data_IF_428572025913
#
_entry.id   IF_428572025913
#
_cell.length_a   1.000
_cell.length_b   1.000
_cell.length_c   1.000
_cell.angle_alpha   90.00
_cell.angle_beta   90.00
_cell.angle_gamma   90.00
#
_symmetry.space_group_name_H-M   'P 1'
#
loop_
_entity.id
_entity.type
_entity.pdbx_description
1 polymer ?
#
# COMPACT_ATOMS: atom_id res chain seq x y z
N UNK A 1 -63.11 -45.63 -27.42
CA UNK A 1 -62.01 -44.63 -27.01
C UNK A 1 -61.00 -44.91 -27.59
N UNK A 2 -60.86 -43.70 -28.29
CA UNK A 2 -59.14 -43.36 -28.69
C UNK A 2 -58.38 -42.89 -27.57
N UNK A 3 -57.28 -43.77 -28.13
CA UNK A 3 -55.55 -43.36 -27.78
C UNK A 3 -55.34 -42.45 -27.98
N UNK A 4 -55.14 -41.66 -27.07
CA UNK A 4 -54.78 -40.30 -26.99
C UNK A 4 -52.87 -40.93 -27.39
N UNK A 5 -52.59 -40.04 -28.24
CA UNK A 5 -50.40 -40.38 -27.88
C UNK A 5 -50.21 -38.98 -27.15
N UNK A 6 -49.64 -39.44 -26.44
CA UNK A 6 -49.06 -38.59 -25.29
C UNK A 6 -47.14 -37.91 -26.18
N UNK A 7 -47.59 -36.85 -27.22
CA UNK A 7 -46.36 -36.38 -27.85
C UNK A 7 -45.21 -35.93 -26.75
N UNK A 8 -43.87 -37.24 -27.11
CA UNK A 8 -42.91 -36.88 -26.11
C UNK A 8 -42.63 -35.44 -27.17
N UNK A 9 -42.53 -34.84 -25.78
CA UNK A 9 -41.99 -33.45 -26.17
C UNK A 9 -40.24 -33.27 -25.74
N UNK A 10 -39.70 -33.79 -27.09
CA UNK A 10 -38.41 -33.53 -27.72
C UNK A 10 -37.79 -32.67 -27.13
N UNK A 11 -37.15 -32.38 -25.85
CA UNK A 11 -36.14 -31.13 -25.30
C UNK A 11 -35.37 -31.10 -26.24
N UNK A 12 -35.85 -29.95 -27.04
CA UNK A 12 -34.50 -29.50 -27.97
C UNK A 12 -33.98 -29.53 -26.88
N UNK A 13 -32.21 -29.33 -26.97
CA UNK A 13 -31.15 -28.77 -26.20
C UNK A 13 -30.87 -27.98 -26.90
N UNK A 14 -31.63 -26.35 -26.29
CA UNK A 14 -31.21 -25.26 -27.10
C UNK A 14 -29.35 -25.24 -27.11
N UNK A 15 -28.84 -24.93 -27.78
CA UNK A 15 -27.56 -25.23 -28.66
C UNK A 15 -27.45 -23.61 -28.07
N UNK A 16 -26.30 -23.02 -27.08
CA UNK A 16 -25.88 -21.80 -26.87
C UNK A 16 -25.59 -21.27 -28.15
N UNK A 17 -26.39 -20.21 -28.61
CA UNK A 17 -26.37 -19.35 -29.61
C UNK A 17 -25.18 -18.54 -29.14
N UNK A 18 -23.90 -18.64 -29.59
CA UNK A 18 -22.83 -17.68 -29.12
C UNK A 18 -23.17 -16.13 -29.71
N UNK A 19 -23.74 -15.40 -28.36
CA UNK A 19 -24.07 -14.05 -29.34
C UNK A 19 -22.82 -12.78 -29.04
N UNK A 20 -22.76 -11.63 -29.63
CA UNK A 20 -21.81 -11.01 -29.55
C UNK A 20 -22.03 -10.25 -27.73
N UNK A 21 -22.75 -10.60 -27.42
CA UNK A 21 -22.94 -10.12 -25.46
C UNK A 21 -21.84 -11.65 -24.65
N UNK A 22 -22.22 -12.64 -25.16
CA UNK A 22 -21.15 -13.82 -24.74
C UNK A 22 -19.66 -13.17 -25.03
N UNK A 23 -19.17 -12.99 -25.65
CA UNK A 23 -18.28 -13.19 -26.29
C UNK A 23 -17.38 -11.71 -25.27
N UNK A 24 -18.24 -10.78 -25.43
CA UNK A 24 -17.54 -9.45 -24.89
C UNK A 24 -17.70 -9.95 -22.47
N UNK A 25 -18.88 -10.86 -22.56
CA UNK A 25 -18.68 -11.35 -21.26
C UNK A 25 -17.31 -11.99 -20.91
N UNK A 26 -17.02 -13.34 -21.73
CA UNK A 26 -16.09 -13.55 -21.42
C UNK A 26 -14.76 -13.08 -21.35
N UNK A 27 -14.54 -12.01 -22.19
CA UNK A 27 -13.46 -11.46 -22.35
C UNK A 27 -13.44 -10.63 -21.23
N UNK A 28 -14.21 -9.77 -20.45
CA UNK A 28 -14.71 -8.98 -19.40
C UNK A 28 -14.02 -10.09 -18.21
N UNK A 29 -14.78 -11.37 -18.06
CA UNK A 29 -13.88 -12.35 -17.35
C UNK A 29 -12.81 -12.77 -17.60
N UNK A 30 -12.36 -13.24 -18.44
CA UNK A 30 -10.90 -13.36 -18.81
C UNK A 30 -9.61 -11.91 -18.61
N UNK A 31 -10.09 -10.94 -18.41
CA UNK A 31 -9.63 -9.49 -18.51
C UNK A 31 -9.26 -9.19 -16.74
N UNK A 32 -10.40 -9.91 -15.91
CA UNK A 32 -10.41 -9.95 -14.89
C UNK A 32 -9.56 -10.67 -13.95
N UNK A 33 -10.10 -11.81 -14.51
CA UNK A 33 -9.30 -13.16 -14.14
C UNK A 33 -7.58 -13.08 -14.40
N UNK A 34 -7.34 -12.47 -15.00
CA UNK A 34 -5.80 -12.36 -15.55
C UNK A 34 -5.33 -11.38 -14.45
N UNK A 35 -6.26 -10.17 -14.27
CA UNK A 35 -5.70 -9.15 -13.26
C UNK A 35 -5.49 -9.71 -12.14
N UNK A 36 -6.72 -10.30 -11.63
CA UNK A 36 -6.36 -11.13 -10.14
C UNK A 36 -4.91 -12.24 -10.21
N UNK A 37 -4.78 -12.91 -11.31
CA UNK A 37 -3.79 -14.16 -10.85
C UNK A 37 -2.30 -13.22 -10.99
N UNK A 38 -2.71 -11.77 -11.47
CA UNK A 38 -0.97 -11.72 -11.80
C UNK A 38 -0.77 -10.54 -10.25
N UNK A 39 -1.66 -9.91 -9.62
CA UNK A 39 -1.70 -9.51 -8.50
C UNK A 39 -1.30 -10.30 -7.61
N UNK A 40 -1.98 -11.45 -7.64
CA UNK A 40 -1.53 -12.79 -6.53
C UNK A 40 0.03 -13.36 -7.17
N UNK A 41 0.40 -13.12 -7.99
CA UNK A 41 1.79 -13.77 -8.33
C UNK A 41 2.92 -12.86 -7.80
N UNK A 42 2.16 -11.37 -7.07
CA UNK A 42 3.27 -10.46 -6.88
C UNK A 42 3.10 -10.47 -5.70
N UNK A 43 2.55 -11.18 -4.77
CA UNK A 43 2.36 -11.23 -3.23
C UNK A 43 2.75 -12.98 -2.69
N UNK A 44 3.37 -12.77 -1.25
CA UNK A 44 3.30 -13.85 -1.06
C UNK A 44 2.37 -15.33 -0.93
N UNK A 45 1.06 -14.80 -1.14
CA UNK A 45 0.54 -16.16 -1.66
C UNK A 45 0.49 -17.04 -2.56
N UNK A 46 1.65 -16.79 -3.56
CA UNK A 46 2.09 -17.04 -4.64
C UNK A 46 2.75 -18.53 -4.05
N UNK A 47 3.49 -18.25 -2.83
CA UNK A 47 3.88 -19.62 -2.48
C UNK A 47 2.73 -20.88 -1.58
N UNK A 48 1.48 -20.08 -1.45
CA UNK A 48 0.62 -20.92 -0.67
C UNK A 48 -0.26 -21.14 -1.53
N UNK A 49 -0.55 -21.00 -2.70
CA UNK A 49 -1.20 -21.11 -3.54
C UNK A 49 -0.42 -22.77 -4.34
N UNK A 50 1.20 -22.72 -4.79
CA UNK A 50 1.30 -23.51 -5.12
C UNK A 50 1.68 -25.14 -3.79
N UNK A 51 1.35 -24.73 -2.96
CA UNK A 51 1.53 -25.37 -2.01
C UNK A 51 0.11 -26.03 -2.15
N UNK A 52 -1.42 -25.26 -2.38
CA UNK A 52 -2.40 -26.11 -2.29
C UNK A 52 -2.09 -26.17 -3.56
N UNK A 53 -1.56 -26.39 -4.72
CA UNK A 53 -1.72 -26.87 -6.08
C UNK A 53 -1.45 -28.46 -6.08
N UNK A 54 -0.14 -28.05 -5.13
CA UNK A 54 0.46 -29.88 -5.15
C UNK A 54 -0.46 -30.93 -4.38
N UNK A 55 -0.94 -30.35 -3.23
CA UNK A 55 -1.87 -31.05 -2.23
C UNK A 55 -3.41 -31.53 -2.99
N UNK A 56 -3.76 -30.79 -4.60
CA UNK A 56 -4.65 -31.19 -5.34
C UNK A 56 -4.68 -32.55 -5.70
N UNK A 57 -2.93 -31.76 -6.64
CA UNK A 57 -2.63 -32.82 -7.63
C UNK A 57 -2.36 -34.41 -6.89
N UNK A 58 -2.03 -34.34 -5.49
CA UNK A 58 -1.74 -35.56 -4.91
C UNK A 58 -3.11 -36.23 -4.77
N UNK A 59 -4.43 -35.27 -4.47
CA UNK A 59 -5.63 -36.00 -4.11
C UNK A 59 -6.01 -36.03 -4.89
N UNK A 60 -6.00 -35.72 -6.46
CA UNK A 60 -6.53 -36.14 -7.75
C UNK A 60 -5.56 -37.46 -8.07
N UNK A 61 -4.17 -37.65 -8.08
CA UNK A 61 -3.57 -39.18 -8.12
C UNK A 61 -4.36 -39.85 -7.12
N UNK A 62 -4.43 -39.52 -5.80
CA UNK A 62 -4.79 -40.74 -5.10
C UNK A 62 -5.89 -41.43 -5.24
N UNK A 63 -6.90 -40.37 -5.80
CA UNK A 63 -8.51 -40.42 -6.50
C UNK A 63 -8.25 -41.51 -7.44
N UNK A 64 -7.48 -41.30 -8.58
CA UNK A 64 -7.42 -41.96 -10.01
C UNK A 64 -6.31 -43.48 -9.29
N UNK A 65 -6.03 -43.55 -8.45
CA UNK A 65 -5.56 -45.26 -7.97
C UNK A 65 -6.66 -45.59 -6.99
N UNK A 66 -7.58 -44.75 -6.93
CA UNK A 66 -8.49 -45.40 -5.83
C UNK A 66 -8.15 -45.45 -4.52
N UNK A 67 -7.48 -45.27 -3.60
CA UNK A 67 -6.47 -45.05 -2.06
C UNK A 67 -7.64 -44.65 -1.38
N UNK A 68 -8.86 -45.78 -1.20
CA UNK A 68 -9.27 -45.12 -0.30
C UNK A 68 -9.08 -44.58 1.23
N UNK A 69 -8.34 -45.30 1.80
CA UNK A 69 -7.97 -44.59 3.13
C UNK A 69 -7.02 -43.51 3.27
N UNK A 70 -6.50 -43.07 2.05
CA UNK A 70 -5.91 -41.14 2.03
C UNK A 70 -7.13 -40.64 1.71
N UNK A 71 -8.25 -40.77 0.59
CA UNK A 71 -9.07 -40.19 0.52
C UNK A 71 -9.75 -39.93 2.01
N UNK A 72 -9.88 -40.84 2.67
CA UNK A 72 -10.38 -40.67 3.83
C UNK A 72 -10.33 -39.57 5.06
N UNK A 73 -8.67 -40.19 5.01
CA UNK A 73 -7.94 -39.15 5.88
C UNK A 73 -7.77 -37.82 5.45
N UNK A 74 -7.61 -37.74 4.26
CA UNK A 74 -7.31 -36.21 3.37
C UNK A 74 -8.79 -35.54 3.80
N UNK A 75 -9.64 -35.98 3.47
CA UNK A 75 -11.18 -35.49 3.64
C UNK A 75 -11.49 -35.00 4.99
N UNK A 76 -10.91 -35.96 6.30
CA UNK A 76 -10.56 -35.12 7.53
C UNK A 76 -9.82 -34.24 7.95
N UNK A 77 -8.70 -34.02 7.41
CA UNK A 77 -8.21 -33.29 7.48
C UNK A 77 -8.30 -31.96 6.67
N UNK A 78 -8.87 -32.17 5.59
CA UNK A 78 -9.46 -30.36 5.07
C UNK A 78 -10.29 -30.19 6.10
N UNK A 79 -11.47 -31.09 6.54
CA UNK A 79 -12.35 -30.27 7.42
C UNK A 79 -11.73 -29.54 8.61
N UNK A 80 -10.16 -30.08 9.13
CA UNK A 80 -9.85 -29.16 10.39
C UNK A 80 -8.86 -27.88 9.61
N UNK A 81 -8.16 -28.61 8.27
CA UNK A 81 -7.36 -27.38 7.44
C UNK A 81 -8.06 -25.88 7.02
N UNK A 82 -9.29 -26.53 7.19
CA UNK A 82 -10.31 -25.04 6.59
C UNK A 82 -10.46 -23.74 7.99
N UNK A 83 -10.74 -24.55 9.28
CA UNK A 83 -10.77 -24.30 10.63
C UNK A 83 -9.68 -23.59 10.39
N UNK A 84 -8.47 -24.16 10.95
CA UNK A 84 -7.28 -23.99 10.89
C UNK A 84 -6.36 -22.29 10.07
N UNK A 85 -7.08 -22.33 8.63
CA UNK A 85 -6.72 -21.34 7.66
C UNK A 85 -7.45 -20.13 8.12
N UNK A 86 -8.63 -20.21 8.48
CA UNK A 86 -9.74 -18.99 8.99
C UNK A 86 -9.20 -18.55 9.86
N UNK A 87 -8.56 -19.04 11.01
CA UNK A 87 -7.85 -18.48 12.18
C UNK A 87 -6.62 -18.08 12.06
N UNK A 88 -6.06 -18.48 11.03
CA UNK A 88 -4.37 -18.26 10.40
C UNK A 88 -5.09 -16.39 9.70
N UNK A 89 -5.84 -16.64 8.87
CA UNK A 89 -5.87 -15.47 8.23
C UNK A 89 -7.09 -14.60 8.75
N UNK A 90 -7.44 -15.14 10.43
CA UNK A 90 -8.42 -13.87 11.06
C UNK A 90 -7.47 -12.42 11.33
N UNK A 91 -6.49 -12.17 11.54
CA UNK A 91 -6.28 -10.69 11.64
C UNK A 91 -5.59 -9.70 10.33
N UNK A 92 -5.90 -11.49 9.14
CA UNK A 92 -5.88 -10.28 7.35
C UNK A 92 -6.88 -10.11 7.04
N UNK A 93 -8.27 -10.87 7.54
CA UNK A 93 -9.41 -10.65 7.40
C UNK A 93 -9.98 -9.36 8.07
N UNK A 94 -9.59 -9.27 9.32
CA UNK A 94 -9.88 -7.77 9.78
C UNK A 94 -9.29 -6.74 9.50
N UNK A 95 -8.19 -6.88 8.96
CA UNK A 95 -7.21 -5.43 8.61
C UNK A 95 -7.83 -5.20 7.18
N UNK A 96 -8.33 -6.05 6.20
CA UNK A 96 -8.98 -5.93 4.97
C UNK A 96 -10.74 -5.36 5.04
N UNK A 97 -11.16 -5.55 6.35
CA UNK A 97 -12.51 -5.07 6.82
C UNK A 97 -12.61 -4.12 7.02
N UNK A 98 -11.43 -3.61 7.69
CA UNK A 98 -11.65 -2.73 8.59
C UNK A 98 -11.11 -1.04 7.42
N UNK A 99 -10.13 -1.64 6.67
CA UNK A 99 -9.98 -1.17 5.33
C UNK A 99 -11.19 -0.59 5.00
N UNK A 100 -11.86 -1.33 4.58
CA UNK A 100 -13.26 -1.27 3.36
C UNK A 100 -14.50 -0.67 4.44
N UNK A 101 -14.54 -1.20 5.66
CA UNK A 101 -15.04 -0.54 6.48
C UNK A 101 -14.65 1.74 6.94
N UNK A 102 -13.63 1.62 6.38
CA UNK A 102 -13.71 3.11 6.43
C UNK A 102 -14.16 4.08 5.90
N UNK A 103 -15.08 5.03 6.26
CA UNK A 103 -16.00 6.06 4.87
C UNK A 103 -15.43 6.58 3.93
N UNK A 104 -14.16 6.41 3.80
CA UNK A 104 -13.12 7.13 2.34
C UNK A 104 -13.56 6.14 1.36
N UNK A 105 -13.02 4.71 1.66
CA UNK A 105 -13.52 3.96 0.31
C UNK A 105 -14.84 4.21 -0.25
N UNK A 106 -15.99 4.40 0.60
CA UNK A 106 -17.60 4.42 -0.07
C UNK A 106 -17.80 5.80 -0.88
N UNK A 107 -16.98 7.04 -0.05
CA UNK A 107 -16.97 8.01 -0.33
C UNK A 107 -16.43 8.73 -1.90
N UNK A 108 -15.90 7.89 -2.14
CA UNK A 108 -14.72 7.90 -3.38
C UNK A 108 -15.51 7.54 -4.63
N UNK A 109 -16.24 6.72 -4.71
CA UNK A 109 -17.09 5.92 -5.84
C UNK A 109 -18.31 6.75 -5.84
N UNK A 110 -19.30 8.01 -4.42
CA UNK A 110 -20.10 8.28 -4.82
C UNK A 110 -19.72 9.97 -4.97
N UNK A 111 -18.58 10.28 -4.36
CA UNK A 111 -18.66 11.98 -5.00
C UNK A 111 -17.90 11.92 -6.32
N UNK A 112 -19.17 11.68 -7.46
CA UNK A 112 -19.41 12.18 -8.75
C UNK A 112 -20.41 13.65 -8.64
N UNK A 113 -19.45 14.44 -8.15
CA UNK A 113 -20.09 16.03 -8.22
C UNK A 113 -19.36 16.65 -7.14
N UNK A 114 -18.72 17.88 -7.33
CA UNK A 114 -18.69 18.94 -6.97
C UNK A 114 -17.57 19.70 -6.00
N UNK A 115 -17.40 20.84 -6.55
CA UNK A 115 -16.29 21.86 -6.33
C UNK A 115 -14.66 21.76 -6.33
N UNK A 116 -14.22 21.99 -7.54
CA UNK A 116 -12.83 22.25 -7.69
C UNK A 116 -11.90 23.38 -6.77
N UNK A 117 -12.16 23.63 -5.51
CA UNK A 117 -11.42 24.06 -4.89
C UNK A 117 -11.20 24.02 -3.12
N UNK A 118 -11.44 22.45 -2.84
CA UNK A 118 -11.15 21.63 -1.81
C UNK A 118 -10.47 20.46 -1.83
N UNK A 119 -9.58 20.17 -2.67
CA UNK A 119 -8.95 19.00 -3.08
C UNK A 119 -7.53 19.24 -2.82
N UNK A 120 -6.69 20.18 -2.16
CA UNK A 120 -5.37 20.11 -1.53
C UNK A 120 -5.19 19.41 -0.50
N UNK A 121 -4.24 18.34 -0.32
CA UNK A 121 -4.25 17.49 0.89
C UNK A 121 -3.32 19.01 2.19
N UNK A 122 -3.01 19.81 1.81
CA UNK A 122 -1.89 21.16 2.74
C UNK A 122 -1.51 22.22 1.56
N UNK A 123 -1.60 23.26 2.67
CA UNK A 123 -1.31 24.29 1.94
C UNK A 123 0.12 24.61 1.39
N UNK A 124 0.51 25.46 0.26
CA UNK A 124 1.57 25.95 -0.38
C UNK A 124 2.33 26.54 1.10
N UNK A 125 1.69 27.30 2.21
CA UNK A 125 2.82 27.56 3.03
C UNK A 125 3.10 26.29 3.86
N UNK A 126 2.84 25.46 4.04
CA UNK A 126 3.03 24.37 4.88
C UNK A 126 3.85 23.54 4.26
N UNK A 127 4.35 23.49 2.86
CA UNK A 127 5.20 22.60 2.30
C UNK A 127 6.35 23.82 2.25
N UNK A 128 6.04 24.69 2.03
CA UNK A 128 7.51 25.83 2.52
C UNK A 128 7.79 25.77 3.55
N UNK A 129 7.15 25.48 4.71
CA UNK A 129 7.51 25.50 6.18
C UNK A 129 8.42 24.24 6.82
N UNK A 130 8.08 22.98 5.82
CA UNK A 130 8.86 21.80 5.77
C UNK A 130 10.34 21.56 5.49
N UNK A 131 10.41 22.75 3.96
CA UNK A 131 11.43 22.96 3.40
C UNK A 131 12.21 23.65 4.11
N UNK A 132 12.05 24.29 4.58
CA UNK A 132 12.85 25.04 5.12
C UNK A 132 13.25 24.99 6.59
N UNK A 133 12.26 24.25 7.60
CA UNK A 133 13.14 23.58 8.74
C UNK A 133 13.42 22.23 8.64
N UNK A 134 13.66 21.41 7.05
CA UNK A 134 14.46 20.59 7.18
C UNK A 134 15.97 20.85 6.46
N UNK A 135 16.33 21.99 6.09
CA UNK A 135 17.54 22.21 5.33
C UNK A 135 18.07 23.49 6.71
N UNK A 136 17.02 23.60 7.48
CA UNK A 136 17.68 24.36 8.77
C UNK A 136 18.39 23.09 9.69
N UNK A 137 17.58 22.26 9.72
CA UNK A 137 18.15 21.12 10.42
C UNK A 137 19.34 20.47 9.83
N UNK A 138 19.21 20.26 8.86
CA UNK A 138 20.59 19.84 7.63
C UNK A 138 21.81 20.60 8.01
N UNK A 139 21.40 21.87 8.06
CA UNK A 139 22.86 22.91 8.25
C UNK A 139 23.53 22.51 9.61
N UNK A 140 22.87 22.12 10.58
CA UNK A 140 23.23 21.73 12.10
C UNK A 140 23.31 20.51 12.10
N UNK A 141 22.90 19.68 11.31
CA UNK A 141 23.19 17.95 11.08
C UNK A 141 21.91 17.71 12.08
N UNK A 142 21.35 18.46 12.71
CA UNK A 142 19.71 17.62 13.40
C UNK A 142 19.16 17.03 12.49
N UNK A 143 19.43 15.58 12.70
CA UNK A 143 18.39 14.25 12.59
C UNK A 143 16.99 14.46 12.65
N UNK A 144 16.71 14.04 10.78
CA UNK A 144 14.78 14.50 11.48
C UNK A 144 14.02 13.60 10.74
N UNK A 145 12.78 12.70 11.07
CA UNK A 145 12.13 11.81 9.96
C UNK A 145 10.58 12.28 10.26
N UNK A 146 10.27 13.04 8.87
CA UNK A 146 9.00 13.66 8.98
C UNK A 146 8.04 12.94 7.74
N UNK A 147 6.92 12.16 8.77
CA UNK A 147 5.86 11.59 7.66
C UNK A 147 4.89 12.30 7.46
N UNK A 148 4.46 12.30 6.07
CA UNK A 148 3.33 12.82 5.16
C UNK A 148 2.43 12.15 5.36
N UNK A 149 1.43 12.23 5.74
CA UNK A 149 -0.40 10.97 5.34
C UNK A 149 -0.66 11.85 4.36
N UNK A 150 -0.94 10.15 3.55
CA UNK A 150 -1.55 10.87 2.40
C UNK A 150 -2.94 10.26 2.53
N UNK A 151 -3.14 9.45 1.49
CA UNK A 151 -4.52 8.30 1.40
C UNK A 151 -5.07 7.34 3.20
N UNK A 152 -3.83 6.65 2.69
CA UNK A 152 -3.80 5.60 3.80
C UNK A 152 -3.76 6.27 5.54
N UNK A 153 -4.39 6.48 6.36
CA UNK A 153 -4.31 7.09 7.33
C UNK A 153 -3.21 6.12 8.79
N UNK A 154 -2.37 6.59 9.30
CA UNK A 154 -1.44 6.26 9.71
C UNK A 154 -2.01 6.58 11.38
N UNK A 155 -3.10 5.88 11.63
CA UNK A 155 -3.55 5.73 12.80
C UNK A 155 -2.96 5.03 14.06
N UNK A 156 -2.26 3.77 13.60
CA UNK A 156 -1.65 2.76 14.21
C UNK A 156 -0.40 3.40 14.64
N UNK A 157 0.13 4.23 13.98
CA UNK A 157 1.62 5.05 14.36
C UNK A 157 1.61 5.88 15.00
N UNK A 158 0.15 6.71 15.04
CA UNK A 158 0.15 7.82 16.01
C UNK A 158 -0.07 7.85 16.99
N UNK A 159 -0.60 6.60 17.36
CA UNK A 159 -0.95 5.64 18.89
C UNK A 159 0.31 5.58 19.49
N UNK A 160 1.69 5.51 18.72
CA UNK A 160 2.47 4.91 19.76
C UNK A 160 3.53 6.05 20.02
N UNK A 161 2.81 7.07 19.62
CA UNK A 161 3.80 8.76 19.76
C UNK A 161 3.00 9.60 20.66
N UNK A 162 3.29 10.65 20.76
CA UNK A 162 3.19 11.70 22.05
C UNK A 162 2.03 12.95 20.53
N UNK A 163 0.63 13.02 21.41
CA UNK A 163 -0.28 14.16 20.10
C UNK A 163 0.47 15.33 21.01
N UNK A 164 0.30 15.89 19.21
CA UNK A 164 0.98 17.39 19.46
C UNK A 164 0.28 18.29 18.93
N UNK A 165 -0.82 18.02 18.07
CA UNK A 165 -1.96 18.41 17.34
C UNK A 165 -1.35 20.27 17.30
N UNK A 166 -0.28 20.23 16.75
CA UNK A 166 0.22 21.92 16.22
C UNK A 166 0.03 22.01 14.54
N UNK A 167 -0.14 23.49 14.64
CA UNK A 167 -0.03 23.93 13.24
C UNK A 167 1.54 23.52 12.80
N UNK A 168 1.59 23.15 11.55
CA UNK A 168 3.00 23.12 11.07
C UNK A 168 3.57 24.49 10.92
N UNK A 169 4.88 24.14 11.80
CA UNK A 169 5.83 25.38 11.22
C UNK A 169 7.45 24.98 10.99
N UNK A 170 8.16 25.78 10.43
CA UNK A 170 9.73 25.84 10.66
C UNK A 170 10.04 25.61 12.03
N UNK A 171 9.34 26.63 12.69
CA UNK A 171 10.20 26.44 14.19
C UNK A 171 9.54 25.58 15.18
N UNK A 172 8.40 24.90 14.50
CA UNK A 172 7.91 23.72 15.28
C UNK A 172 8.34 22.78 15.27
N UNK A 173 8.48 22.02 13.55
CA UNK A 173 9.51 21.28 13.87
C UNK A 173 11.15 21.48 13.84
N UNK A 174 11.57 22.38 14.17
CA UNK A 174 12.93 22.57 15.02
C UNK A 174 12.99 22.18 15.88
N UNK A 175 12.16 22.73 17.02
CA UNK A 175 12.08 22.71 17.88
C UNK A 175 11.56 20.97 18.62
N UNK A 176 10.66 20.17 17.98
CA UNK A 176 10.52 18.86 18.23
C UNK A 176 11.86 18.21 17.77
N UNK A 177 12.68 18.43 16.67
CA UNK A 177 13.65 17.88 16.69
C UNK A 177 14.94 18.04 17.15
N UNK A 178 15.03 19.21 18.06
CA UNK A 178 16.06 19.62 19.03
C UNK A 178 16.61 18.60 20.03
N UNK A 179 17.94 17.84 19.82
CA UNK A 179 18.53 17.36 20.73
C UNK A 179 17.98 17.20 22.12
N UNK A 180 18.14 15.99 22.76
CA UNK A 180 17.86 16.00 24.29
C UNK A 180 16.49 16.51 24.53
N UNK A 181 15.63 16.57 24.26
CA UNK A 181 14.05 16.73 23.94
C UNK A 181 13.38 15.57 24.11
N UNK A 182 11.87 15.63 24.62
CA UNK A 182 11.07 14.39 24.82
C UNK A 182 10.53 13.93 23.56
N UNK A 183 10.73 14.58 22.33
CA UNK A 183 10.06 14.43 21.48
C UNK A 183 11.06 14.45 19.69
N UNK A 184 12.69 14.00 20.34
CA UNK A 184 13.40 14.15 19.45
C UNK A 184 13.09 12.81 18.45
N UNK A 185 13.19 11.95 19.20
CA UNK A 185 13.47 10.10 19.37
C UNK A 185 12.52 9.85 18.50
N UNK A 186 12.52 9.57 17.29
CA UNK A 186 11.32 9.07 16.50
C UNK A 186 10.75 9.72 15.30
N UNK A 187 8.96 9.61 14.75
CA UNK A 187 9.15 10.16 13.60
C UNK A 187 7.91 11.17 14.00
N UNK A 188 7.84 12.26 13.44
CA UNK A 188 6.80 13.39 12.93
C UNK A 188 5.69 13.04 12.17
N UNK A 189 4.66 12.85 12.46
CA UNK A 189 3.67 12.20 11.16
C UNK A 189 2.45 14.01 11.00
N UNK A 190 2.76 14.04 10.08
CA UNK A 190 1.79 15.10 9.46
C UNK A 190 0.52 15.04 8.89
N UNK A 191 -0.60 15.48 9.49
CA UNK A 191 -2.05 14.99 8.39
C UNK A 191 -2.32 16.82 8.17
N UNK A 192 -2.53 16.99 7.03
CA UNK A 192 -2.72 18.20 6.30
C UNK A 192 -1.90 19.15 6.27
N UNK A 193 -2.09 20.32 7.62
CA UNK A 193 -1.53 21.13 7.93
C UNK A 193 -1.14 21.10 9.48
N UNK A 194 -0.98 20.39 10.18
CA UNK A 194 -1.20 19.97 11.55
C UNK A 194 0.07 18.92 11.30
N UNK A 195 1.06 18.59 12.78
CA UNK A 195 1.73 18.04 13.02
C UNK A 195 0.41 17.23 14.02
N UNK A 196 0.36 16.06 14.22
CA UNK A 196 -0.52 15.29 14.80
C UNK A 196 0.12 14.64 15.66
N UNK A 197 1.50 14.07 15.72
CA UNK A 197 2.24 13.46 16.84
C UNK A 197 3.57 13.27 16.15
N UNK A 198 4.27 13.45 17.80
CA UNK A 198 5.84 13.28 17.61
C UNK A 198 5.96 12.16 18.12
N UNK A 199 7.75 11.20 17.93
CA UNK A 199 8.07 9.96 18.82
C UNK A 199 7.30 9.15 18.47
N UNK A 200 6.68 9.11 17.23
CA UNK A 200 6.05 7.57 16.38
C UNK A 200 6.79 6.78 15.71
N UNK A 201 6.86 5.21 16.70
CA UNK A 201 7.89 4.38 16.07
C UNK A 201 7.33 4.11 14.84
N UNK A 202 7.95 4.08 13.79
CA UNK A 202 8.04 3.10 12.12
C UNK A 202 8.43 2.16 11.99
N UNK A 203 7.76 1.53 11.15
CA UNK A 203 8.60 -0.04 11.10
C UNK A 203 9.71 0.01 9.80
N UNK A 204 10.77 -1.00 10.72
CA UNK A 204 11.84 -0.42 9.20
C UNK A 204 12.00 -1.92 8.76
N UNK A 205 12.74 -1.07 7.26
CA UNK A 205 12.45 -2.07 6.46
C UNK A 205 13.46 -3.13 5.88
N UNK A 206 13.14 -4.69 5.87
CA UNK A 206 13.70 -5.51 5.21
C UNK A 206 14.90 -5.73 3.91
N UNK A 207 14.49 -4.56 3.62
CA UNK A 207 15.49 -4.62 2.26
C UNK A 207 16.85 -4.57 2.04
N UNK A 208 17.50 -6.10 2.28
CA UNK A 208 18.98 -5.40 2.11
C UNK A 208 19.40 -5.11 1.10
N UNK A 209 19.43 -4.68 -0.10
CA UNK A 209 19.86 -3.57 -0.94
C UNK A 209 20.09 -2.23 -0.60
N UNK A 210 19.68 -1.49 0.25
CA UNK A 210 19.54 -0.43 0.96
C UNK A 210 21.58 -0.22 1.52
N UNK A 211 22.07 0.57 1.47
CA UNK A 211 23.54 0.63 1.88
C UNK A 211 23.48 0.63 3.31
N UNK A 212 24.50 -0.40 4.22
CA UNK A 212 24.65 -0.60 5.43
C UNK A 212 25.11 0.46 5.92
N UNK A 213 25.71 2.08 5.79
CA UNK A 213 25.73 2.97 5.88
C UNK A 213 24.63 4.05 6.52
N UNK A 214 23.34 3.49 6.09
CA UNK A 214 21.92 4.25 6.30
C UNK A 214 21.76 3.72 7.97
N UNK A 215 21.31 4.64 8.39
CA UNK A 215 20.98 4.54 9.74
C UNK A 215 19.65 4.54 10.03
N UNK A 216 19.10 4.48 11.25
CA UNK A 216 18.13 3.70 11.64
C UNK A 216 16.81 4.77 10.83
N UNK A 217 16.76 6.26 11.12
CA UNK A 217 15.63 6.96 10.61
C UNK A 217 15.51 6.74 9.12
N UNK A 218 16.42 6.19 8.25
CA UNK A 218 16.60 6.04 7.02
C UNK A 218 15.63 4.77 6.54
N UNK A 219 16.24 4.27 7.54
CA UNK A 219 15.47 2.33 6.99
C UNK A 219 14.32 2.54 7.71
N UNK A 220 13.60 3.07 8.88
CA UNK A 220 12.14 3.40 9.48
C UNK A 220 11.22 4.48 7.90
N UNK A 221 12.00 5.41 7.53
CA UNK A 221 11.44 5.88 6.05
C UNK A 221 11.11 5.55 5.25
N UNK A 222 11.85 4.33 4.62
CA UNK A 222 11.78 3.34 4.11
C UNK A 222 10.80 2.18 4.30
N UNK A 223 11.01 1.43 5.33
CA UNK A 223 9.91 0.94 6.28
C UNK A 223 8.24 1.23 5.86
N UNK A 224 8.17 2.41 6.66
CA UNK A 224 6.77 3.31 6.18
C UNK A 224 6.33 3.45 4.97
N UNK A 225 7.11 4.04 4.09
CA UNK A 225 6.92 4.29 2.44
C UNK A 225 6.83 2.59 1.88
N UNK A 226 7.10 1.63 2.35
CA UNK A 226 6.66 0.04 2.03
C UNK A 226 5.42 -0.20 2.16
N UNK A 227 4.80 0.36 3.93
CA UNK A 227 3.88 -0.29 3.94
C UNK A 227 2.70 0.68 3.70
N UNK A 228 2.68 2.39 3.63
CA UNK A 228 2.07 3.02 3.46
C UNK A 228 1.75 3.83 1.96
N UNK A 229 1.12 4.29 1.70
CA UNK A 229 1.28 5.86 0.78
C UNK A 229 2.05 7.04 1.18
N UNK A 230 2.58 6.96 2.10
CA UNK A 230 3.40 8.02 2.67
C UNK A 230 4.29 8.83 2.09
N UNK A 231 4.48 10.28 2.04
CA UNK A 231 5.60 10.77 1.94
C UNK A 231 6.72 10.66 3.19
N UNK A 232 7.94 10.17 3.36
CA UNK A 232 8.88 10.39 4.32
C UNK A 232 10.45 11.08 4.26
N UNK A 233 10.23 12.50 4.57
CA UNK A 233 11.71 12.83 4.84
C UNK A 233 12.60 12.76 5.80
N UNK A 234 13.71 12.78 5.40
CA UNK A 234 14.73 12.12 6.65
C UNK A 234 16.07 13.07 6.17
N UNK A 235 16.21 13.93 7.39
CA UNK A 235 17.66 14.77 7.53
C UNK A 235 18.92 13.99 8.21
N UNK A 236 19.81 13.74 7.70
CA UNK A 236 20.85 12.82 8.20
C UNK A 236 21.47 13.75 9.07
N UNK A 237 21.72 12.92 10.42
CA UNK A 237 22.35 13.42 11.65
C UNK A 237 23.66 13.97 11.63
N UNK A 238 24.25 12.71 10.03
CA UNK A 238 25.87 12.34 10.08
C UNK A 238 26.01 13.81 9.27
N UNK A 239 25.46 13.38 7.74
CA UNK A 239 25.65 14.23 6.75
C UNK A 239 25.54 15.46 6.39
N UNK A 240 23.86 16.22 7.17
CA UNK A 240 22.88 17.28 6.90
C UNK A 240 22.27 16.74 5.95
N UNK A 241 23.03 15.77 4.95
CA UNK A 241 21.32 15.45 4.02
C UNK A 241 20.41 15.26 3.80
N UNK A 242 19.21 15.92 3.26
CA UNK A 242 17.53 15.46 3.03
C UNK A 242 17.77 14.16 1.90
N UNK A 243 17.04 13.06 2.68
CA UNK A 243 16.41 12.29 1.73
C UNK A 243 14.75 12.21 1.56
N UNK A 244 14.58 11.41 0.66
CA UNK A 244 13.00 11.43 0.51
C UNK A 244 12.69 9.91 0.35
N UNK A 245 11.98 9.17 0.82
CA UNK A 245 11.16 7.95 0.78
C UNK A 245 10.15 7.82 0.56
N UNK A 246 9.77 7.23 -0.63
CA UNK A 246 8.30 7.00 -1.25
C UNK A 246 7.89 5.36 -2.29
N UNK A 247 6.94 4.68 -1.65
CA UNK A 247 7.16 3.93 -2.46
C UNK A 247 7.96 2.61 -2.00
N UNK A 248 8.66 2.51 -1.27
CA UNK A 248 9.86 1.31 -0.55
C UNK A 248 11.05 2.20 -1.44
N UNK A 249 11.20 3.36 -2.05
CA UNK A 249 12.32 3.61 -2.66
C UNK A 249 12.83 5.11 -2.67
N UNK A 250 14.08 5.18 -2.06
CA UNK A 250 15.04 6.20 -1.36
C UNK A 250 15.92 7.21 -2.30
N UNK A 251 15.17 8.17 -2.43
CA UNK A 251 16.05 9.30 -3.15
C UNK A 251 16.94 9.88 -1.82
N UNK A 252 17.87 9.94 -2.14
CA UNK A 252 19.17 10.69 -1.89
C UNK A 252 19.83 12.00 -1.77
N UNK A 253 20.43 12.94 -1.29
CA UNK A 253 20.55 13.99 -1.18
C UNK A 253 19.89 15.57 -2.16
N UNK A 254 18.66 15.23 -2.31
CA UNK A 254 17.81 16.22 -2.60
C UNK A 254 18.20 17.46 -2.54
N UNK A 255 17.79 18.66 -3.66
CA UNK A 255 17.86 19.60 -3.36
C UNK A 255 16.52 20.33 -2.41
N UNK A 256 16.36 21.63 -2.23
CA UNK A 256 15.25 22.16 -1.73
C UNK A 256 13.95 22.50 -3.11
N UNK A 257 14.74 22.79 -4.06
CA UNK A 257 13.45 22.94 -5.21
C UNK A 257 12.89 21.52 -5.56
N UNK A 258 13.77 20.61 -5.35
CA UNK A 258 13.36 19.06 -5.66
C UNK A 258 12.42 18.45 -4.91
N UNK A 259 12.71 18.84 -3.46
CA UNK A 259 11.74 18.56 -2.33
C UNK A 259 10.76 19.44 -2.45
N UNK A 260 10.45 20.72 -3.02
CA UNK A 260 9.71 21.51 -3.17
C UNK A 260 8.43 20.77 -4.01
N UNK A 261 8.94 20.10 -5.41
CA UNK A 261 8.27 20.09 -6.11
C UNK A 261 7.72 18.74 -5.85
N UNK A 262 8.13 17.73 -5.20
CA UNK A 262 7.49 16.30 -4.77
C UNK A 262 6.66 16.98 -3.90
N UNK A 263 6.96 17.72 -2.76
CA UNK A 263 5.50 18.44 -1.74
C UNK A 263 4.49 18.87 -2.51
N UNK A 264 4.89 20.09 -3.65
CA UNK A 264 3.65 20.18 -4.30
C UNK A 264 2.90 19.35 -5.56
N UNK A 265 3.87 17.94 -5.51
CA UNK A 265 3.22 16.94 -6.19
C UNK A 265 2.22 16.00 -5.47
N UNK A 266 2.12 16.13 -4.11
CA UNK A 266 1.51 15.13 -3.39
C UNK A 266 0.67 16.19 -2.87
N UNK A 267 0.62 16.82 -2.70
CA UNK A 267 -0.18 18.13 -2.44
C UNK A 267 -1.48 17.95 -3.02
N UNK A 268 -1.31 17.92 -4.57
CA UNK A 268 -2.89 17.97 -5.48
C UNK A 268 -2.97 16.81 -5.57
N UNK A 269 -4.16 16.45 -4.99
CA UNK A 269 -5.26 15.00 -5.29
C UNK A 269 -5.44 14.47 -6.31
N UNK A 270 -4.88 15.20 -7.40
CA UNK A 270 -5.06 14.74 -8.61
C UNK A 270 -4.11 13.98 -9.11
N UNK A 271 -4.11 12.35 -8.76
CA UNK A 271 -2.99 11.47 -9.01
C UNK A 271 -3.66 11.22 -11.13
N UNK A 272 -2.63 12.07 -11.82
CA UNK A 272 -2.50 11.86 -13.45
C UNK A 272 -1.65 10.66 -13.31
N UNK A 273 -2.52 9.29 -13.53
CA UNK A 273 -1.49 8.29 -12.83
C UNK A 273 -0.04 8.30 -14.81
N UNK A 274 -0.14 8.96 -15.88
CA UNK A 274 0.85 9.44 -16.74
C UNK A 274 2.44 10.06 -15.85
N UNK A 275 1.71 11.09 -15.31
CA UNK A 275 3.00 11.43 -14.83
C UNK A 275 3.74 10.89 -13.46
N UNK A 276 2.86 9.98 -13.01
CA UNK A 276 3.68 8.54 -12.29
C UNK A 276 4.72 8.22 -12.73
N UNK A 277 4.38 7.99 -14.07
CA UNK A 277 5.07 6.98 -15.09
C UNK A 277 6.32 7.67 -15.43
N UNK A 278 6.19 8.82 -15.57
CA UNK A 278 7.48 9.94 -16.04
C UNK A 278 8.03 10.40 -14.97
N UNK A 279 7.44 10.22 -13.98
CA UNK A 279 8.36 10.00 -12.66
C UNK A 279 9.56 9.33 -12.35
N UNK A 280 9.15 8.00 -12.49
CA UNK A 280 9.71 6.91 -12.33
C UNK A 280 10.86 6.44 -13.30
N UNK A 281 10.28 6.99 -14.90
CA UNK A 281 11.53 6.83 -15.98
C UNK A 281 12.84 8.17 -15.65
N UNK A 282 12.52 9.07 -15.49
CA UNK A 282 13.59 10.20 -14.98
C UNK A 282 14.47 9.71 -13.79
N UNK A 283 13.77 9.03 -12.88
CA UNK A 283 14.98 8.26 -11.93
C UNK A 283 15.53 7.10 -11.76
N UNK A 284 15.39 6.46 -13.50
CA UNK A 284 16.09 5.46 -14.04
C UNK A 284 17.48 5.88 -15.00
N UNK A 285 17.54 7.16 -15.72
CA UNK A 285 18.13 8.11 -16.05
C UNK A 285 19.11 8.88 -15.57
N UNK A 286 18.80 9.28 -13.97
CA UNK A 286 19.74 9.74 -13.60
C UNK A 286 20.78 8.48 -12.34
N UNK A 287 20.75 7.00 -12.48
CA UNK A 287 21.43 6.01 -12.48
C UNK A 287 22.18 5.38 -13.62
N UNK A 288 21.98 5.97 -15.11
CA UNK A 288 22.82 5.51 -15.81
C UNK A 288 24.39 6.58 -15.95
N UNK A 289 24.15 7.70 -15.66
CA UNK A 289 25.33 8.65 -15.47
C UNK A 289 26.29 8.97 -14.24
N UNK A 290 25.97 8.06 -13.47
CA UNK A 290 26.98 7.92 -12.05
C UNK A 290 27.76 6.16 -12.11
#
# INVERSE_FOLDING_TARGET
>A
IPLRLVGSEMCIRDRPRITWTDVIEIIIIAVVLYNILLWIMNTKAWALLKGIIVVALFAVVAYLLNLKTILWIAGKTISVGIIALVIIFQPELRRALEQLGRKRFMLRFFNFGDNSDKDERFSVKTADEIVDACYKMGAVKTGALIVIEQDIVLEEYIKTGIPVDGIVTSQLLINIFEHNTPLHDGAVIIRGNRVVAATCYLPLTDNVNLSKALGTRHRAGVGISEATDSLTIIVSEETGKVSVAFGGELIHDIDADSLKNKLEYIRRRTIDVKSFKIWRGRLKHEREDI
#
